data_IF_027993028483
#
_entry.id   IF_027993028483
#
_cell.length_a   1.000
_cell.length_b   1.000
_cell.length_c   1.000
_cell.angle_alpha   90.00
_cell.angle_beta   90.00
_cell.angle_gamma   90.00
#
_symmetry.space_group_name_H-M   'P 1'
#
loop_
_entity.id
_entity.type
_entity.pdbx_description
1 polymer ?
#
# COMPACT_ATOMS: atom_id res chain seq x y z
N UNK A 1 86.88 11.10 21.45
CA UNK A 1 85.74 10.59 20.09
C UNK A 1 84.54 9.82 20.62
N UNK A 2 83.70 10.18 21.53
CA UNK A 2 82.38 9.88 21.91
C UNK A 2 81.06 10.45 21.50
N UNK A 3 81.50 11.34 20.86
CA UNK A 3 79.90 12.33 20.49
C UNK A 3 79.22 11.82 18.92
N UNK A 4 80.35 11.48 18.27
CA UNK A 4 79.83 11.53 16.78
C UNK A 4 79.41 10.36 16.51
N UNK A 5 79.48 9.34 17.03
CA UNK A 5 79.02 7.77 16.50
C UNK A 5 77.66 7.60 17.45
N UNK A 6 76.92 8.52 17.79
CA UNK A 6 75.66 8.28 18.60
C UNK A 6 74.62 9.11 16.98
N UNK A 7 75.03 10.24 16.76
CA UNK A 7 74.36 10.73 16.14
C UNK A 7 74.14 9.89 14.41
N UNK A 8 75.24 9.90 14.17
CA UNK A 8 75.11 9.02 12.71
C UNK A 8 74.26 7.52 12.74
N UNK A 9 74.06 6.96 13.44
CA UNK A 9 73.42 5.87 13.84
C UNK A 9 71.68 6.36 14.09
N UNK A 10 71.97 7.05 14.48
CA UNK A 10 70.24 8.13 14.96
C UNK A 10 69.50 8.13 13.37
N UNK A 11 70.61 9.33 12.90
CA UNK A 11 70.27 9.39 11.24
C UNK A 11 69.91 8.07 10.03
N UNK A 12 70.35 7.32 10.63
CA UNK A 12 70.42 6.26 9.57
C UNK A 12 68.76 5.60 9.96
N UNK A 13 68.45 5.45 11.18
CA UNK A 13 67.50 4.78 11.53
C UNK A 13 66.27 5.32 11.24
N UNK A 14 66.34 6.70 11.25
CA UNK A 14 65.20 7.39 10.75
C UNK A 14 64.78 7.72 9.58
N UNK A 15 66.35 7.67 8.67
CA UNK A 15 65.80 7.60 6.59
C UNK A 15 65.52 6.37 6.64
N UNK A 16 66.02 5.42 7.23
CA UNK A 16 65.04 3.85 7.24
C UNK A 16 63.64 3.40 7.44
N UNK A 17 63.23 4.38 8.39
CA UNK A 17 61.68 4.71 9.14
C UNK A 17 60.86 5.34 8.27
N UNK A 18 61.36 6.43 7.73
CA UNK A 18 60.93 7.06 6.83
C UNK A 18 60.28 6.99 5.16
N UNK A 19 62.04 5.85 4.52
CA UNK A 19 61.74 5.29 3.42
C UNK A 19 60.75 3.81 3.40
N UNK A 20 60.65 3.39 4.74
CA UNK A 20 59.44 2.08 4.85
C UNK A 20 57.96 2.65 4.90
N UNK A 21 57.73 3.77 5.62
CA UNK A 21 56.46 4.46 5.89
C UNK A 21 56.27 5.25 4.21
N UNK A 22 56.98 5.46 3.67
CA UNK A 22 56.49 6.20 2.42
C UNK A 22 56.37 4.95 1.52
N UNK A 23 57.19 3.84 1.24
CA UNK A 23 56.57 2.78 0.88
C UNK A 23 55.28 1.63 0.89
N UNK A 24 55.02 2.14 2.36
CA UNK A 24 54.10 1.14 2.63
C UNK A 24 52.37 2.33 2.39
N UNK A 25 53.06 3.71 2.29
CA UNK A 25 51.94 4.71 1.50
C UNK A 25 51.82 4.52 0.24
N UNK A 26 53.09 4.34 -0.71
CA UNK A 26 52.90 3.80 -1.93
C UNK A 26 51.91 2.70 -2.29
N UNK A 27 52.74 1.45 -1.58
CA UNK A 27 51.92 0.76 -1.72
C UNK A 27 50.42 0.32 -1.37
N UNK A 28 49.92 1.27 0.12
CA UNK A 28 48.80 1.08 -0.22
C UNK A 28 47.91 2.11 -1.10
N UNK A 29 48.22 2.75 -1.41
CA UNK A 29 48.13 3.83 -2.82
C UNK A 29 47.62 3.09 -3.97
N UNK A 30 48.71 2.34 -4.42
CA UNK A 30 49.00 1.41 -5.84
C UNK A 30 47.63 -0.19 -5.86
N UNK A 31 47.51 -0.28 -4.09
CA UNK A 31 46.60 -1.79 -4.12
C UNK A 31 45.04 -1.04 -4.16
N UNK A 32 45.11 0.65 -4.01
CA UNK A 32 43.88 0.86 -3.67
C UNK A 32 43.58 1.57 -5.12
N UNK A 33 44.39 2.05 -5.91
CA UNK A 33 43.82 2.16 -7.83
C UNK A 33 44.25 0.98 -8.24
N UNK A 34 44.67 -0.17 -7.92
CA UNK A 34 44.55 -1.43 -8.95
C UNK A 34 43.55 -1.73 -8.74
N UNK A 35 43.08 -2.08 -7.15
CA UNK A 35 41.36 -2.30 -6.65
C UNK A 35 40.62 -1.70 -7.08
N UNK A 36 40.60 -0.13 -7.15
CA UNK A 36 39.38 0.92 -8.20
C UNK A 36 39.79 1.12 -9.17
N UNK A 37 40.36 0.33 -10.21
CA UNK A 37 40.77 0.06 -11.53
C UNK A 37 40.21 -1.50 -11.88
N UNK A 38 40.49 -2.34 -11.26
CA UNK A 38 39.81 -3.37 -11.44
C UNK A 38 38.31 -3.63 -10.60
N UNK A 39 38.33 -2.82 -9.87
CA UNK A 39 36.73 -2.36 -9.32
C UNK A 39 35.91 -1.83 -10.59
N UNK A 40 36.69 -0.87 -11.65
CA UNK A 40 35.54 0.32 -12.70
C UNK A 40 35.69 -1.13 -13.59
N UNK A 41 36.79 -1.78 -14.02
CA UNK A 41 36.86 -2.35 -14.83
C UNK A 41 35.97 -3.29 -15.13
N UNK A 42 35.77 -4.41 -13.68
CA UNK A 42 34.62 -5.28 -13.21
C UNK A 42 33.22 -4.58 -13.47
N UNK A 43 33.35 -3.10 -13.06
CA UNK A 43 32.04 -2.31 -12.87
C UNK A 43 31.44 -2.21 -14.35
N UNK A 44 32.35 -1.43 -15.44
CA UNK A 44 32.39 -1.61 -17.10
C UNK A 44 31.58 -2.83 -17.49
N UNK A 45 32.57 -3.51 -17.87
CA UNK A 45 31.93 -4.99 -18.28
C UNK A 45 30.75 -5.48 -17.38
N UNK A 46 30.38 -5.33 -16.44
CA UNK A 46 29.41 -5.88 -16.24
C UNK A 46 27.93 -4.85 -16.36
N UNK A 47 28.53 -3.17 -16.52
CA UNK A 47 27.71 -2.34 -17.24
C UNK A 47 26.77 -2.60 -18.49
N UNK A 48 28.02 -3.10 -19.47
CA UNK A 48 27.68 -3.40 -20.40
C UNK A 48 27.11 -4.63 -21.54
N UNK A 49 26.80 -5.65 -20.35
CA UNK A 49 25.88 -6.92 -20.34
C UNK A 49 24.63 -6.45 -19.69
N UNK A 50 24.03 -5.07 -18.70
CA UNK A 50 23.14 -5.11 -18.16
C UNK A 50 22.54 -4.06 -18.91
N UNK A 51 22.86 -3.29 -19.98
CA UNK A 51 21.86 -2.78 -21.69
C UNK A 51 21.26 -3.54 -22.04
N UNK A 52 21.37 -4.74 -22.07
CA UNK A 52 21.03 -5.52 -22.99
C UNK A 52 19.10 -6.42 -22.60
N UNK A 53 19.68 -6.61 -21.39
CA UNK A 53 18.59 -7.20 -20.13
C UNK A 53 17.60 -6.09 -20.24
N UNK A 54 16.46 -6.61 -20.35
CA UNK A 54 14.78 -5.89 -20.00
C UNK A 54 15.02 -5.10 -18.93
N UNK A 55 14.53 -4.36 -18.17
CA UNK A 55 14.29 -4.09 -16.57
C UNK A 55 13.50 -4.25 -16.42
N UNK A 56 12.62 -4.42 -17.08
CA UNK A 56 10.82 -5.83 -16.59
C UNK A 56 10.53 -6.16 -17.29
N UNK A 57 9.52 -7.11 -17.35
CA UNK A 57 8.59 -7.67 -18.13
C UNK A 57 7.19 -7.05 -18.33
N UNK A 58 6.79 -7.52 -19.03
CA UNK A 58 5.68 -6.85 -19.74
C UNK A 58 4.16 -8.25 -19.62
N UNK A 59 3.34 -7.79 -18.26
CA UNK A 59 2.58 -8.99 -18.27
C UNK A 59 1.88 -9.25 -19.03
N UNK A 60 1.49 -11.02 -19.71
CA UNK A 60 0.75 -11.03 -21.19
C UNK A 60 -0.32 -10.48 -21.32
N UNK A 61 -1.37 -10.19 -19.76
CA UNK A 61 -2.37 -9.54 -19.88
C UNK A 61 -2.46 -8.12 -20.23
N UNK A 62 -0.99 -7.31 -20.11
CA UNK A 62 -0.73 -6.34 -20.40
C UNK A 62 -0.14 -5.91 -21.77
N UNK A 63 0.88 -6.66 -22.24
CA UNK A 63 1.18 -6.76 -23.57
C UNK A 63 0.16 -6.35 -24.65
N UNK A 64 -0.76 -7.19 -24.88
CA UNK A 64 -1.32 -6.42 -25.86
C UNK A 64 -2.37 -5.50 -25.65
N UNK A 65 -3.21 -4.46 -26.32
CA UNK A 65 -4.33 -3.71 -26.19
C UNK A 65 -5.59 -4.32 -26.04
N UNK A 66 -5.88 -5.47 -26.88
CA UNK A 66 -6.67 -6.02 -27.21
C UNK A 66 -7.00 -6.72 -25.74
N UNK A 67 -6.35 -7.32 -25.23
CA UNK A 67 -6.16 -8.10 -23.89
C UNK A 67 -6.23 -6.96 -22.86
N UNK A 68 -5.98 -6.12 -22.91
CA UNK A 68 -5.47 -5.43 -21.76
C UNK A 68 -7.75 -4.54 -21.54
N UNK A 69 -7.64 -4.09 -22.98
CA UNK A 69 -9.28 -3.87 -23.26
C UNK A 69 -9.99 -5.51 -22.59
N UNK A 70 -10.02 -6.64 -22.87
CA UNK A 70 -10.78 -7.57 -22.18
C UNK A 70 -10.92 -7.36 -20.64
N UNK A 71 -9.49 -7.50 -20.19
CA UNK A 71 -9.60 -7.34 -18.80
C UNK A 71 -10.20 -6.14 -18.29
N UNK A 72 -10.24 -4.78 -18.37
CA UNK A 72 -10.92 -3.57 -18.26
C UNK A 72 -12.79 -3.79 -18.20
N UNK A 73 -13.27 -4.78 -19.66
CA UNK A 73 -14.38 -5.38 -19.73
C UNK A 73 -14.94 -5.94 -18.71
N UNK A 74 -14.06 -7.35 -18.54
CA UNK A 74 -14.22 -8.15 -17.41
C UNK A 74 -14.92 -6.85 -16.04
N UNK A 75 -13.65 -6.15 -15.58
CA UNK A 75 -13.70 -6.03 -14.76
C UNK A 75 -15.08 -4.76 -14.39
N UNK A 76 -15.09 -4.33 -15.89
CA UNK A 76 -16.19 -3.26 -15.74
C UNK A 76 -17.62 -3.47 -14.83
N UNK A 77 -18.01 -4.22 -15.35
CA UNK A 77 -19.31 -5.30 -14.76
C UNK A 77 -19.10 -4.88 -13.25
N UNK A 78 -18.67 -5.13 -12.38
CA UNK A 78 -17.66 -4.96 -10.82
C UNK A 78 -17.82 -3.89 -10.64
N UNK A 79 -16.91 -2.54 -11.30
CA UNK A 79 -16.56 -1.47 -10.91
C UNK A 79 -17.89 -0.30 -10.99
N UNK A 80 -18.43 -0.71 -12.14
CA UNK A 80 -18.94 0.83 -12.89
C UNK A 80 -19.84 1.15 -11.37
N UNK A 81 -19.48 2.54 -11.27
CA UNK A 81 -20.04 3.53 -10.62
C UNK A 81 -19.76 3.46 -9.30
N UNK A 82 -19.01 2.71 -8.72
CA UNK A 82 -18.04 2.53 -7.84
C UNK A 82 -17.47 3.46 -7.47
N UNK A 83 -17.11 4.71 -6.63
CA UNK A 83 -16.47 5.70 -5.96
C UNK A 83 -15.07 5.72 -5.48
N UNK A 84 -14.14 5.39 -6.26
CA UNK A 84 -12.61 5.36 -5.76
C UNK A 84 -11.78 6.97 -5.48
N UNK A 85 -11.67 6.75 -4.21
CA UNK A 85 -10.16 7.87 -4.05
C UNK A 85 -8.91 7.51 -4.10
N UNK A 86 -8.23 7.87 -5.07
CA UNK A 86 -6.77 7.42 -5.15
C UNK A 86 -5.95 9.06 -4.43
N UNK A 87 -5.20 8.69 -3.09
CA UNK A 87 -4.37 9.70 -2.95
C UNK A 87 -3.03 9.35 -3.55
N UNK A 88 -2.19 10.05 -4.56
CA UNK A 88 -0.42 9.77 -4.67
C UNK A 88 -0.19 10.66 -3.39
N UNK A 89 0.53 10.00 -2.74
CA UNK A 89 1.71 10.41 -1.57
C UNK A 89 2.77 11.48 -1.29
N UNK A 90 2.93 12.59 -0.82
CA UNK A 90 3.47 13.50 -0.65
C UNK A 90 2.79 14.56 -1.54
N UNK A 91 4.29 15.09 -2.04
CA UNK A 91 3.74 16.46 -2.87
C UNK A 91 4.00 17.76 -2.29
N UNK A 92 4.31 18.86 -3.54
CA UNK A 92 4.58 19.95 -3.19
C UNK A 92 5.92 20.12 -2.43
N UNK A 93 5.85 20.68 -1.02
CA UNK A 93 6.86 21.02 -0.14
C UNK A 93 7.71 19.80 0.27
N UNK A 94 7.43 18.98 0.17
CA UNK A 94 7.51 17.43 0.77
C UNK A 94 9.10 17.14 0.41
N UNK A 95 10.38 17.67 0.37
CA UNK A 95 11.56 17.96 0.19
C UNK A 95 12.29 16.30 0.71
N UNK A 96 12.08 15.53 1.73
CA UNK A 96 12.42 14.10 1.67
C UNK A 96 12.01 13.40 1.05
N UNK A 97 11.49 13.30 -0.05
CA UNK A 97 10.84 12.51 -0.73
C UNK A 97 11.91 11.99 -2.21
N UNK A 98 13.25 12.74 -1.52
CA UNK A 98 14.44 12.41 -3.28
C UNK A 98 15.27 11.98 -2.54
N UNK A 99 16.23 10.92 -4.15
CA UNK A 99 17.02 9.65 -3.40
C UNK A 99 18.00 10.44 -3.92
N UNK A 100 19.07 9.54 -3.49
CA UNK A 100 20.60 10.05 -4.22
C UNK A 100 20.48 10.14 -5.98
N UNK A 101 19.79 9.38 -6.28
CA UNK A 101 19.90 9.92 -7.81
C UNK A 101 18.85 10.55 -8.52
N UNK A 102 18.06 11.42 -7.81
CA UNK A 102 17.14 12.81 -7.93
C UNK A 102 16.37 12.13 -8.01
N UNK A 103 15.53 10.84 -8.01
CA UNK A 103 14.14 10.37 -8.60
C UNK A 103 13.44 11.21 -6.84
N UNK A 104 12.20 11.51 -7.52
CA UNK A 104 11.10 11.96 -6.35
C UNK A 104 9.69 11.49 -6.14
N UNK A 105 9.68 10.92 -5.19
CA UNK A 105 8.42 9.65 -4.83
C UNK A 105 7.53 10.24 -4.60
N UNK A 106 7.27 11.38 -4.61
CA UNK A 106 5.53 12.08 -5.30
C UNK A 106 5.56 11.86 -6.59
N UNK A 107 6.47 12.38 -7.58
CA UNK A 107 6.34 12.15 -8.95
C UNK A 107 6.28 10.40 -9.56
N UNK A 108 6.26 9.69 -9.02
CA UNK A 108 6.48 8.65 -9.52
C UNK A 108 5.06 7.95 -8.23
N UNK A 109 4.72 8.45 -7.49
CA UNK A 109 3.58 8.09 -6.99
C UNK A 109 2.19 9.13 -7.84
N UNK A 110 2.33 10.24 -7.83
CA UNK A 110 1.42 10.77 -8.75
C UNK A 110 1.48 10.18 -10.52
N UNK A 111 2.65 9.41 -10.98
CA UNK A 111 2.73 8.85 -12.26
C UNK A 111 1.64 7.30 -11.81
N UNK A 112 1.99 6.73 -11.31
CA UNK A 112 1.17 5.71 -11.08
C UNK A 112 -0.41 5.80 -11.22
N UNK A 113 -0.38 6.59 -10.02
CA UNK A 113 -1.79 7.08 -9.95
C UNK A 113 -2.77 7.91 -11.08
N UNK A 114 -2.33 8.69 -11.77
CA UNK A 114 -2.87 8.89 -12.87
C UNK A 114 -2.91 7.81 -14.06
N UNK A 115 -2.15 6.75 -14.23
CA UNK A 115 -2.44 5.63 -14.96
C UNK A 115 -3.35 5.28 -14.65
N UNK A 116 -3.60 4.90 -12.89
CA UNK A 116 -4.62 3.95 -12.07
C UNK A 116 -5.80 4.26 -12.38
N UNK A 117 -5.89 5.75 -12.31
CA UNK A 117 -7.11 6.74 -12.27
C UNK A 117 -7.70 6.69 -13.86
N UNK A 118 -6.71 6.48 -15.34
CA UNK A 118 -6.90 6.28 -16.21
C UNK A 118 -7.83 4.56 -16.55
N UNK A 119 -7.51 3.83 -15.82
CA UNK A 119 -7.71 2.25 -16.12
C UNK A 119 -9.87 2.22 -15.28
N UNK A 120 -9.42 2.54 -13.98
CA UNK A 120 -10.78 2.51 -13.15
C UNK A 120 -11.82 3.52 -13.96
N UNK A 121 -11.52 4.51 -14.84
CA UNK A 121 -12.51 5.63 -14.94
C UNK A 121 -12.71 5.07 -16.49
N UNK A 122 -12.08 4.31 -17.01
CA UNK A 122 -12.49 3.38 -18.23
C UNK A 122 -13.22 2.20 -17.80
N UNK A 123 -13.13 1.36 -16.93
CA UNK A 123 -14.18 0.53 -16.35
C UNK A 123 -15.16 1.06 -15.81
N UNK A 124 -15.44 2.68 -15.90
CA UNK A 124 -16.39 2.66 -15.83
C UNK A 124 -16.67 3.21 -14.17
N UNK A 125 -15.54 3.16 -13.27
CA UNK A 125 -15.77 3.64 -11.90
C UNK A 125 -16.05 5.09 -11.83
N UNK A 126 -16.40 5.99 -10.50
CA UNK A 126 -16.41 7.70 -10.57
C UNK A 126 -15.04 7.88 -9.58
N UNK A 127 -14.05 8.34 -10.24
CA UNK A 127 -12.84 8.72 -9.18
C UNK A 127 -12.54 9.82 -9.06
N UNK A 128 -12.23 10.21 -7.85
CA UNK A 128 -11.44 11.46 -7.07
C UNK A 128 -10.15 10.78 -6.97
N UNK A 129 -9.19 12.01 -6.65
CA UNK A 129 -8.29 12.27 -5.98
C UNK A 129 -7.59 13.46 -5.29
N UNK A 130 -6.81 13.23 -4.44
CA UNK A 130 -6.32 14.35 -3.40
C UNK A 130 -5.35 15.43 -3.75
N UNK A 131 -5.13 14.76 -4.96
CA UNK A 131 -4.18 15.66 -6.17
C UNK A 131 -3.85 15.06 -7.53
N UNK A 132 -3.67 15.90 -8.32
CA UNK A 132 -3.46 15.21 -9.83
C UNK A 132 -2.12 16.17 -10.62
N UNK A 133 -1.68 16.79 -9.98
CA UNK A 133 -0.47 17.75 -9.89
C UNK A 133 0.32 17.83 -8.37
N UNK A 134 1.47 18.47 -8.82
CA UNK A 134 2.72 18.25 -7.66
C UNK A 134 2.23 19.43 -7.28
N UNK A 135 1.23 19.55 -6.17
CA UNK A 135 1.26 20.46 -4.85
C UNK A 135 0.86 19.84 -3.56
N UNK A 136 1.47 20.70 -2.98
CA UNK A 136 1.14 20.07 -0.82
C UNK A 136 -0.21 19.63 -0.65
N UNK A 137 -1.28 18.51 -0.12
CA UNK A 137 -2.11 18.23 0.29
C UNK A 137 -1.46 17.84 1.94
N UNK A 138 -2.36 18.59 2.73
CA UNK A 138 -2.07 17.88 4.17
C UNK A 138 -2.41 16.98 4.48
N UNK A 139 -1.92 15.81 5.53
CA UNK A 139 -1.96 14.68 6.25
C UNK A 139 -3.49 14.22 6.37
N UNK A 140 -4.30 15.14 7.08
CA UNK A 140 -5.46 14.97 7.45
C UNK A 140 -6.60 15.56 6.41
N UNK A 141 -6.22 16.40 5.83
CA UNK A 141 -7.06 16.92 4.57
C UNK A 141 -7.54 15.81 3.14
N UNK A 142 -6.35 14.59 2.83
CA UNK A 142 -6.33 13.65 2.28
C UNK A 142 -7.17 13.02 2.52
N UNK A 143 -7.68 12.32 4.03
CA UNK A 143 -8.98 11.77 4.31
C UNK A 143 -10.17 12.41 4.43
N UNK A 144 -10.29 14.07 4.77
CA UNK A 144 -11.55 14.70 4.53
C UNK A 144 -11.96 14.66 2.97
N UNK A 145 -10.75 14.76 2.21
CA UNK A 145 -11.53 14.92 0.77
C UNK A 145 -12.00 13.76 0.15
N UNK A 146 -11.47 12.15 0.65
CA UNK A 146 -12.00 11.08 0.59
C UNK A 146 -13.57 10.71 1.04
N UNK A 147 -13.87 11.36 2.02
CA UNK A 147 -14.84 11.73 3.19
C UNK A 147 -16.13 12.24 2.47
N UNK A 148 -15.27 13.61 1.66
CA UNK A 148 -16.39 14.49 1.16
C UNK A 148 -16.85 14.29 -0.16
N UNK A 149 -15.90 13.04 -0.93
CA UNK A 149 -16.09 12.27 -1.91
C UNK A 149 -17.37 11.07 -1.55
N UNK A 150 -17.36 11.14 -0.55
CA UNK A 150 -18.00 10.10 -0.23
C UNK A 150 -17.91 8.49 -0.86
N UNK A 151 -16.48 8.18 -0.91
CA UNK A 151 -15.63 7.03 -1.30
C UNK A 151 -16.04 5.90 -0.97
N UNK A 152 -16.53 4.89 -1.78
CA UNK A 152 -16.82 3.26 -1.48
C UNK A 152 -14.89 2.77 -1.15
N UNK A 153 -13.75 3.50 -1.91
CA UNK A 153 -12.55 2.92 -1.50
C UNK A 153 -11.64 3.98 -1.28
N UNK A 154 -10.11 3.92 -0.64
CA UNK A 154 -8.92 4.39 -0.57
C UNK A 154 -8.47 4.19 -0.78
N UNK A 155 -7.06 4.44 -1.91
CA UNK A 155 -6.21 3.83 -2.19
C UNK A 155 -5.30 4.96 -2.02
N UNK A 156 -3.81 4.71 -1.05
CA UNK A 156 -3.13 5.57 -0.53
C UNK A 156 -1.40 4.90 -1.57
N UNK A 157 -1.18 5.70 -2.42
CA UNK A 157 -0.11 5.30 -3.59
C UNK A 157 1.16 6.05 -3.02
N UNK A 158 2.36 5.24 -2.83
CA UNK A 158 3.25 4.97 -2.30
C UNK A 158 4.62 4.35 -2.78
N UNK A 159 5.68 5.10 -2.61
CA UNK A 159 6.65 4.44 -2.89
C UNK A 159 8.11 4.20 -1.75
N UNK A 160 8.58 2.64 -0.36
CA UNK A 160 9.14 3.19 0.37
C UNK A 160 10.48 3.89 0.05
N UNK A 161 11.23 3.72 1.24
CA UNK A 161 12.51 4.88 1.58
C UNK A 161 13.28 3.60 2.29
N UNK A 162 14.72 3.09 1.89
CA UNK A 162 15.51 2.50 2.88
C UNK A 162 15.77 3.40 4.29
N UNK A 163 15.91 2.62 5.25
CA UNK A 163 15.69 2.66 6.12
C UNK A 163 17.11 4.14 6.99
N UNK A 164 17.91 4.06 5.61
CA UNK A 164 19.28 4.88 5.91
C UNK A 164 19.48 5.18 4.82
N UNK A 165 20.16 6.12 4.17
CA UNK A 165 21.23 6.64 2.76
C UNK A 165 21.76 5.85 2.18
N UNK A 166 22.03 4.81 2.90
CA UNK A 166 23.43 3.73 2.59
C UNK A 166 22.46 2.19 2.54
N UNK A 167 20.71 2.06 2.42
CA UNK A 167 20.07 1.06 2.42
C UNK A 167 19.70 1.09 0.87
N UNK A 168 20.16 1.35 -0.14
CA UNK A 168 20.54 1.05 -1.77
C UNK A 168 19.64 -0.22 -2.12
N UNK A 169 19.53 -1.38 -1.68
CA UNK A 169 19.44 -2.59 -1.62
C UNK A 169 18.21 -3.15 -1.37
N UNK A 170 17.99 -2.63 -0.24
CA UNK A 170 16.38 -3.33 0.07
C UNK A 170 15.06 -2.74 -0.94
N UNK A 171 14.08 -3.87 -1.76
CA UNK A 171 13.03 -3.57 -2.43
C UNK A 171 12.45 -4.74 -2.05
N UNK A 172 10.96 -4.49 -1.90
CA UNK A 172 9.88 -5.66 -2.31
C UNK A 172 7.95 -4.83 -1.98
N UNK A 173 7.45 -5.57 -2.31
CA UNK A 173 6.15 -4.66 -2.30
C UNK A 173 5.26 -5.31 -1.31
N UNK A 174 4.98 -4.38 -0.23
CA UNK A 174 4.17 -4.00 0.60
C UNK A 174 2.81 -3.16 0.65
N UNK A 175 1.89 -4.07 1.11
CA UNK A 175 0.25 -3.31 1.02
C UNK A 175 -0.18 -3.17 2.84
N UNK A 176 -0.97 -2.05 3.15
CA UNK A 176 -1.14 -2.09 4.66
C UNK A 176 -2.17 -1.67 5.01
N UNK A 177 -3.31 -1.75 6.21
CA UNK A 177 -4.55 -1.83 6.26
C UNK A 177 -4.24 -1.36 7.84
N UNK A 178 -5.39 -0.63 7.84
CA UNK A 178 -5.22 -0.05 9.19
C UNK A 178 -6.55 -1.01 9.99
N UNK A 179 -5.21 -1.42 10.88
CA UNK A 179 -6.23 -2.96 12.02
C UNK A 179 -5.10 -3.01 13.56
N UNK A 180 -6.02 -2.80 14.17
CA UNK A 180 -5.00 -3.28 15.59
C UNK A 180 -4.83 -4.80 15.41
N UNK A 181 -3.22 -4.86 16.06
CA UNK A 181 -2.45 -6.49 15.91
C UNK A 181 -3.49 -7.28 16.67
N UNK A 182 -3.79 -8.04 15.72
CA UNK A 182 -4.96 -9.13 16.71
C UNK A 182 -6.66 -8.71 16.25
N UNK A 183 -7.02 -7.62 16.36
CA UNK A 183 -8.18 -7.16 15.98
C UNK A 183 -8.18 -6.58 14.27
N UNK A 184 -8.90 -7.70 13.45
CA UNK A 184 -9.02 -7.69 11.83
C UNK A 184 -10.33 -6.82 11.38
N UNK A 185 -11.38 -6.85 13.13
CA UNK A 185 -12.60 -6.43 12.84
C UNK A 185 -12.76 -5.26 12.40
N UNK A 186 -11.77 -4.25 12.79
CA UNK A 186 -11.94 -2.63 12.32
C UNK A 186 -11.53 -2.53 10.52
N UNK A 187 -12.57 -2.55 10.01
CA UNK A 187 -12.92 -2.52 8.44
C UNK A 187 -12.06 -3.81 7.71
N UNK A 188 -12.37 -4.89 8.61
CA UNK A 188 -11.92 -6.35 7.58
C UNK A 188 -11.66 -6.29 6.17
N UNK A 189 -13.09 -5.26 5.55
CA UNK A 189 -12.95 -5.55 3.88
C UNK A 189 -11.40 -5.17 3.15
N UNK A 190 -10.57 -3.92 4.30
CA UNK A 190 -9.18 -2.91 3.96
C UNK A 190 -8.22 -4.54 3.97
N UNK A 191 -8.03 -5.30 4.44
CA UNK A 191 -7.36 -6.62 4.73
C UNK A 191 -7.32 -7.23 3.65
N UNK A 192 -8.67 -7.54 3.41
CA UNK A 192 -9.25 -8.26 1.86
C UNK A 192 -8.42 -7.75 0.90
N UNK A 193 -9.04 -6.00 0.55
CA UNK A 193 -8.90 -5.64 -0.63
C UNK A 193 -7.21 -5.81 -0.88
N UNK A 194 -6.71 -4.94 0.22
CA UNK A 194 -4.96 -5.39 0.53
C UNK A 194 -4.41 -6.48 -0.24
N UNK A 195 -4.77 -7.55 0.26
CA UNK A 195 -4.41 -8.85 0.12
C UNK A 195 -4.69 -9.14 -2.14
N UNK A 196 -5.70 -8.95 -2.65
CA UNK A 196 -5.65 -8.77 -3.99
C UNK A 196 -5.23 -7.90 -4.45
N UNK A 197 -4.40 -6.41 -4.01
CA UNK A 197 -3.49 -5.95 -4.58
C UNK A 197 -2.48 -6.36 -4.08
N UNK A 198 -1.79 -6.83 -3.36
CA UNK A 198 -1.04 -7.27 -3.03
C UNK A 198 -0.35 -8.10 -3.90
N UNK A 199 -1.15 -9.63 -4.01
CA UNK A 199 -0.91 -10.44 -5.23
C UNK A 199 -0.56 -10.28 -6.19
N UNK A 200 -1.44 -9.33 -7.20
CA UNK A 200 -1.33 -8.56 -8.25
C UNK A 200 -0.46 -7.59 -8.64
N UNK A 201 0.09 -6.91 -7.42
CA UNK A 201 1.30 -5.87 -7.92
C UNK A 201 2.36 -6.79 -7.44
N UNK A 202 2.61 -7.61 -6.70
CA UNK A 202 4.00 -8.41 -6.65
C UNK A 202 4.02 -9.23 -8.11
N UNK A 203 3.32 -9.96 -8.50
CA UNK A 203 3.54 -10.20 -9.95
C UNK A 203 3.78 -9.71 -11.15
N UNK A 204 3.65 -8.37 -11.26
CA UNK A 204 3.90 -7.25 -12.19
C UNK A 204 5.26 -6.65 -11.74
N UNK A 205 5.67 -6.45 -10.22
CA UNK A 205 6.36 -5.91 -10.04
C UNK A 205 7.90 -6.52 -10.02
N UNK A 206 7.64 -8.22 -9.81
CA UNK A 206 8.87 -9.01 -9.60
C UNK A 206 9.78 -8.27 -8.86
N UNK A 207 9.65 -7.60 -7.44
CA UNK A 207 10.53 -7.56 -6.85
C UNK A 207 11.43 -8.16 -6.11
N UNK A 208 12.56 -8.17 -5.51
CA UNK A 208 13.21 -9.26 -4.92
C UNK A 208 13.00 -9.21 -3.23
N UNK A 209 12.68 -9.94 -2.60
CA UNK A 209 12.41 -10.26 -1.36
C UNK A 209 11.24 -11.55 -1.10
N UNK A 210 11.50 -12.20 -2.03
CA UNK A 210 11.17 -13.84 -1.28
C UNK A 210 9.55 -13.60 -1.13
N UNK A 211 9.15 -14.25 -0.01
CA UNK A 211 7.85 -14.32 0.51
C UNK A 211 6.85 -13.13 0.91
N UNK A 212 7.99 -12.06 1.41
CA UNK A 212 7.37 -11.03 1.89
C UNK A 212 7.06 -10.19 0.60
N UNK A 213 7.55 -10.39 -0.08
CA UNK A 213 6.75 -9.53 -1.73
C UNK A 213 6.01 -10.27 -2.21
N UNK A 214 5.68 -11.37 -1.83
CA UNK A 214 4.56 -12.07 -2.27
C UNK A 214 2.78 -11.66 -1.49
N UNK A 215 3.62 -11.53 -0.07
CA UNK A 215 2.31 -11.96 1.00
C UNK A 215 2.91 -10.63 1.93
N UNK A 216 3.11 -9.94 1.17
CA UNK A 216 3.77 -8.50 2.10
C UNK A 216 2.29 -7.85 2.60
N UNK A 217 1.14 -8.13 2.79
CA UNK A 217 0.33 -7.57 3.79
C UNK A 217 0.51 -7.33 5.08
N UNK A 218 0.25 -5.58 5.53
CA UNK A 218 0.63 -5.81 7.04
C UNK A 218 -0.51 -4.90 7.40
N UNK A 219 -0.40 -4.79 8.73
CA UNK A 219 -1.05 -3.76 10.00
C UNK A 219 -0.62 -3.06 9.56
N UNK A 220 -0.84 -1.51 9.49
CA UNK A 220 -0.38 -0.41 9.47
C UNK A 220 0.38 0.15 10.87
N UNK A 221 -0.37 -0.95 12.00
CA UNK A 221 0.18 -0.64 13.43
C UNK A 221 1.52 -1.24 13.12
N UNK A 222 2.25 -2.14 12.26
CA UNK A 222 3.95 -2.80 12.52
C UNK A 222 4.47 -1.75 12.56
N UNK A 223 4.12 -0.53 11.72
CA UNK A 223 5.45 0.52 10.76
C UNK A 223 4.90 1.81 12.55
N UNK A 224 3.90 2.09 12.86
CA UNK A 224 3.03 2.76 13.83
C UNK A 224 2.77 2.44 14.86
N UNK A 225 3.37 1.66 16.00
CA UNK A 225 2.51 1.08 17.30
C UNK A 225 1.33 1.82 17.53
N UNK A 226 0.54 1.27 18.05
CA UNK A 226 -0.60 2.20 18.79
C UNK A 226 -1.40 3.38 18.18
N UNK A 227 -0.48 3.90 16.82
CA UNK A 227 -1.51 5.21 16.20
C UNK A 227 -1.73 4.57 14.19
N UNK A 228 -0.90 3.77 13.87
CA UNK A 228 -1.46 3.49 12.38
C UNK A 228 -1.26 4.86 11.76
N UNK A 229 -1.38 4.54 10.59
CA UNK A 229 -1.31 5.23 9.36
C UNK A 229 -1.95 6.57 9.19
N UNK A 230 -2.21 7.84 9.68
CA UNK A 230 -3.34 8.93 9.91
C UNK A 230 -4.16 8.69 8.38
N UNK A 231 -3.96 8.58 7.27
CA UNK A 231 -4.80 8.26 6.23
C UNK A 231 -5.73 7.23 6.41
N UNK A 232 -5.24 6.22 6.75
CA UNK A 232 -6.13 5.37 7.01
C UNK A 232 -7.15 4.90 8.18
N UNK A 233 -6.39 5.20 9.19
CA UNK A 233 -6.91 5.53 10.09
C UNK A 233 -8.43 6.87 10.17
N UNK A 234 -7.96 8.00 9.66
CA UNK A 234 -9.09 8.98 9.82
C UNK A 234 -10.04 8.81 8.22
N UNK A 235 -10.24 7.87 7.76
CA UNK A 235 -10.87 7.46 6.90
C UNK A 235 -11.97 6.21 7.29
N UNK A 236 -12.95 6.58 7.11
CA UNK A 236 -14.27 5.42 7.39
C UNK A 236 -14.73 4.49 5.85
N UNK A 237 -14.64 4.30 4.93
CA UNK A 237 -14.54 3.40 3.81
C UNK A 237 -13.09 2.89 3.66
N UNK A 238 -13.49 1.27 3.31
CA UNK A 238 -12.54 0.35 2.92
C UNK A 238 -10.94 1.34 2.20
N UNK A 239 -9.56 1.10 3.11
CA UNK A 239 -8.35 1.69 2.73
C UNK A 239 -7.60 0.76 2.53
N UNK A 240 -6.56 0.95 1.67
CA UNK A 240 -5.09 0.69 1.86
C UNK A 240 -4.21 1.35 1.24
N UNK A 241 -2.95 1.63 1.91
CA UNK A 241 -2.07 2.32 1.41
C UNK A 241 -0.85 1.18 0.45
N UNK A 242 -0.60 1.72 -0.55
CA UNK A 242 0.51 0.97 -1.40
C UNK A 242 1.71 1.72 -1.22
N UNK A 243 2.55 0.23 -0.83
CA UNK A 243 4.24 0.62 -1.26
C UNK A 243 4.71 -0.44 -2.04
N UNK A 244 4.77 0.21 -3.38
CA UNK A 244 5.36 -0.35 -4.44
C UNK A 244 6.49 -1.12 -4.82
N UNK A 245 7.08 -0.34 -4.50
CA UNK A 245 9.02 -0.87 -4.21
C UNK A 245 9.55 0.42 -3.55
N UNK A 246 10.87 0.03 -3.25
CA UNK A 246 11.42 1.11 -2.81
C UNK A 246 12.47 1.95 -3.54
N UNK A 247 11.94 3.06 -3.57
CA UNK A 247 12.24 4.46 -4.64
C UNK A 247 13.60 4.91 -4.46
N UNK A 248 14.24 4.13 -2.96
CA UNK A 248 16.09 4.69 -3.00
C UNK A 248 16.50 3.43 -3.72
N UNK A 249 15.79 2.01 -3.48
CA UNK A 249 16.95 1.17 -4.65
C UNK A 249 17.48 1.52 -6.25
N UNK A 250 18.88 0.88 -5.78
CA UNK A 250 19.39 1.17 -7.15
C UNK A 250 18.78 0.91 -8.12
N UNK A 251 18.06 -0.56 -8.13
CA UNK A 251 17.61 -1.00 -9.57
C UNK A 251 16.77 -0.52 -10.11
N UNK A 252 15.54 -0.57 -8.76
CA UNK A 252 14.35 0.15 -8.69
C UNK A 252 14.17 1.51 -9.03
N UNK A 253 14.90 2.39 -8.79
CA UNK A 253 15.11 4.07 -9.46
C UNK A 253 15.02 3.87 -10.87
N UNK A 254 16.17 3.10 -11.47
CA UNK A 254 16.23 2.85 -13.20
C UNK A 254 14.52 2.77 -13.49
N UNK A 255 14.08 1.53 -12.83
CA UNK A 255 12.73 1.45 -13.86
C UNK A 255 11.71 2.30 -13.26
N UNK A 256 11.57 2.34 -12.22
CA UNK A 256 10.35 3.79 -11.68
C UNK A 256 10.32 5.49 -12.59
N UNK A 257 11.38 5.41 -13.30
CA UNK A 257 11.77 6.34 -13.89
C UNK A 257 10.70 5.65 -16.02
N UNK A 258 10.69 4.62 -16.09
CA UNK A 258 10.34 4.18 -17.37
C UNK A 258 9.00 4.56 -17.28
N UNK A 259 7.71 5.34 -17.84
CA UNK A 259 6.37 5.57 -17.99
C UNK A 259 5.90 4.41 -18.07
N UNK A 260 6.19 3.64 -18.77
CA UNK A 260 5.58 2.29 -19.36
C UNK A 260 5.87 1.09 -18.14
N UNK A 261 6.45 1.34 -17.37
CA UNK A 261 6.85 0.75 -16.33
C UNK A 261 5.80 1.06 -15.18
N UNK A 262 5.97 2.22 -14.60
CA UNK A 262 4.54 3.13 -14.03
C UNK A 262 3.04 2.61 -14.65
N UNK A 263 2.82 2.14 -15.78
CA UNK A 263 1.05 2.08 -16.42
C UNK A 263 1.00 0.24 -16.12
N UNK A 264 2.77 -0.29 -16.15
CA UNK A 264 2.44 -2.06 -15.40
C UNK A 264 1.86 -1.91 -13.83
N UNK A 265 2.71 -1.06 -13.29
CA UNK A 265 2.24 -1.07 -11.80
C UNK A 265 0.86 -0.60 -11.54
N UNK A 266 0.57 0.36 -12.35
CA UNK A 266 -1.26 0.80 -12.46
C UNK A 266 -2.00 -0.20 -12.40
N UNK A 267 -1.52 -1.52 -13.37
CA UNK A 267 -2.15 -2.69 -14.03
C UNK A 267 -2.50 -3.28 -12.98
N UNK A 268 -1.47 -3.48 -12.67
CA UNK A 268 -1.50 -4.71 -10.58
C UNK A 268 -2.35 -4.05 -10.02
N UNK A 269 -2.14 -3.04 -9.92
CA UNK A 269 -3.17 -2.36 -8.86
C UNK A 269 -4.91 -2.57 -8.99
N UNK A 270 -4.94 -2.07 -10.35
CA UNK A 270 -6.19 -2.40 -11.21
C UNK A 270 -6.41 -3.84 -11.37
N UNK A 271 -6.06 -4.50 -11.57
CA UNK A 271 -6.21 -5.72 -11.29
C UNK A 271 -6.68 -6.19 -10.03
N UNK A 272 -5.76 -6.23 -9.18
CA UNK A 272 -6.13 -6.23 -7.21
C UNK A 272 -7.76 -5.81 -7.38
N UNK A 273 -7.89 -4.74 -7.49
CA UNK A 273 -9.44 -4.41 -7.40
C UNK A 273 -10.52 -5.08 -7.69
N UNK A 274 -10.17 -5.04 -9.49
CA UNK A 274 -10.98 -6.08 -10.20
C UNK A 274 -11.20 -7.38 -9.67
N UNK A 275 -10.51 -8.07 -9.47
CA UNK A 275 -10.50 -9.17 -8.53
C UNK A 275 -11.20 -9.61 -7.26
N UNK A 276 -11.26 -8.09 -6.28
CA UNK A 276 -11.59 -8.48 -5.29
C UNK A 276 -13.00 -7.89 -5.29
N UNK A 277 -13.23 -7.18 -5.79
CA UNK A 277 -14.88 -7.19 -6.61
C UNK A 277 -15.81 -8.16 -7.14
N UNK A 278 -14.75 -8.77 -8.33
CA UNK A 278 -15.28 -10.10 -8.90
C UNK A 278 -15.61 -11.53 -7.63
N UNK A 279 -14.71 -11.10 -6.84
CA UNK A 279 -15.13 -12.08 -5.94
C UNK A 279 -16.30 -12.04 -4.68
N UNK A 280 -16.83 -10.72 -5.22
CA UNK A 280 -17.94 -10.13 -4.42
C UNK A 280 -17.49 -9.37 -3.18
N UNK A 281 -18.40 -8.68 -2.83
CA UNK A 281 -18.30 -7.58 -1.33
C UNK A 281 -20.01 -7.82 -0.95
N UNK A 282 -20.10 -7.95 -0.21
CA UNK A 282 -21.34 -7.90 0.71
C UNK A 282 -21.40 -6.39 1.40
N UNK A 283 -22.48 -5.92 0.72
CA UNK A 283 -22.72 -4.53 1.45
C UNK A 283 -24.29 -5.00 2.82
N UNK A 284 -23.93 -3.84 3.90
CA UNK A 284 -25.34 -3.63 4.70
C UNK A 284 -25.85 -2.47 4.82
N UNK A 285 -27.14 -2.56 4.61
CA UNK A 285 -28.34 -1.03 4.88
C UNK A 285 -29.35 -0.96 5.77
N UNK A 286 -29.38 -0.05 6.67
CA UNK A 286 -30.82 -0.33 6.86
C UNK A 286 -32.14 0.28 7.14
N UNK A 287 -32.54 -0.52 7.70
CA UNK A 287 -34.24 -0.57 7.02
C UNK A 287 -35.14 -0.15 8.32
N UNK A 288 -34.70 1.29 7.89
CA UNK A 288 -35.35 2.42 9.03
C UNK A 288 -36.61 2.32 8.79
N UNK A 289 -37.72 2.08 8.02
CA UNK A 289 -39.07 2.44 7.72
C UNK A 289 -39.30 0.88 8.29
N UNK A 290 -38.70 -0.47 8.04
CA UNK A 290 -39.06 -1.29 9.38
C UNK A 290 -38.77 -1.48 10.44
N UNK A 291 -37.76 -0.91 10.73
CA UNK A 291 -37.32 -0.92 12.55
C UNK A 291 -38.27 -0.40 13.29
N UNK A 292 -39.13 -0.75 14.70
CA UNK A 292 -39.81 -0.37 15.26
C UNK A 292 -39.28 -0.20 16.49
N UNK A 293 -39.39 0.72 17.47
CA UNK A 293 -39.25 1.15 18.84
C UNK A 293 -40.73 0.90 19.33
N UNK A 294 -40.64 0.10 20.51
CA UNK A 294 -42.42 0.26 20.98
C UNK A 294 -41.91 0.09 22.71
N UNK A 295 -41.94 1.20 23.44
CA UNK A 295 -42.06 1.44 25.27
C UNK A 295 -40.83 0.96 25.76
N UNK A 296 -39.80 0.70 24.86
CA UNK A 296 -38.54 0.09 25.47
C UNK A 296 -37.81 -0.66 24.24
N UNK A 297 -38.37 -1.36 23.44
CA UNK A 297 -37.88 -2.51 23.12
C UNK A 297 -37.37 -1.65 21.44
N UNK A 298 -36.41 -2.13 20.92
CA UNK A 298 -36.46 -1.92 19.26
C UNK A 298 -36.15 -2.85 18.64
N UNK A 299 -37.14 -2.98 17.50
CA UNK A 299 -36.94 -4.44 16.39
C UNK A 299 -36.29 -3.20 15.91
N UNK A 300 -34.98 -3.85 15.46
CA UNK A 300 -33.84 -3.31 14.41
C UNK A 300 -33.50 -4.30 13.16
N UNK A 301 -33.87 -4.05 11.76
CA UNK A 301 -33.89 -4.55 10.52
C UNK A 301 -32.48 -3.87 10.13
N UNK A 302 -31.47 -4.93 9.52
CA UNK A 302 -30.60 -4.17 8.53
C UNK A 302 -30.71 -5.59 6.94
N UNK A 303 -30.59 -5.23 5.82
CA UNK A 303 -30.41 -5.72 5.10
C UNK A 303 -29.09 -6.62 4.76
N UNK A 304 -28.47 -7.49 4.16
CA UNK A 304 -27.44 -7.42 3.20
C UNK A 304 -27.76 -7.46 2.15
N UNK A 305 -27.24 -6.43 1.15
CA UNK A 305 -27.05 -6.75 -0.22
C UNK A 305 -26.22 -7.54 -0.85
N UNK A 306 -26.75 -8.63 -1.22
CA UNK A 306 -25.47 -9.73 -1.35
C UNK A 306 -26.21 -11.07 -2.53
N UNK A 307 -25.82 -11.20 -3.82
CA UNK A 307 -27.25 -12.16 -4.59
C UNK A 307 -26.45 -13.58 -4.14
N UNK A 308 -24.83 -13.28 -3.45
CA UNK A 308 -24.14 -15.28 -3.82
C UNK A 308 -24.36 -15.59 -2.29
N UNK A 309 -23.82 -16.59 -1.84
CA UNK A 309 -24.04 -16.87 -0.23
C UNK A 309 -22.94 -16.76 0.61
N UNK A 310 -23.43 -16.18 1.28
CA UNK A 310 -22.48 -16.14 2.55
C UNK A 310 -22.42 -16.92 3.65
N UNK A 311 -21.14 -16.65 4.72
CA UNK A 311 -21.45 -17.60 5.66
C UNK A 311 -22.06 -17.25 6.75
N UNK A 312 -23.09 -18.11 7.21
CA UNK A 312 -23.89 -16.73 8.02
C UNK A 312 -23.38 -16.89 9.44
N UNK A 313 -22.59 -17.60 10.01
CA UNK A 313 -21.70 -17.57 11.42
C UNK A 313 -20.54 -16.35 11.35
N UNK A 314 -20.60 -15.75 10.09
CA UNK A 314 -19.72 -14.25 10.26
C UNK A 314 -20.74 -13.08 10.47
N UNK A 315 -21.90 -13.42 10.53
CA UNK A 315 -22.77 -12.31 10.37
C UNK A 315 -23.05 -11.38 12.18
N UNK A 316 -22.09 -10.65 12.27
CA UNK A 316 -21.88 -9.94 13.62
C UNK A 316 -22.47 -8.53 13.53
N UNK A 317 -23.25 -8.20 14.41
CA UNK A 317 -23.92 -6.96 14.25
C UNK A 317 -23.65 -6.14 15.92
N UNK A 318 -23.22 -5.18 15.94
CA UNK A 318 -23.00 -4.56 17.19
C UNK A 318 -23.62 -3.37 17.66
N UNK A 319 -24.14 -2.84 18.53
CA UNK A 319 -24.47 -1.70 19.41
C UNK A 319 -23.54 -1.14 20.23
N UNK A 320 -22.44 -0.12 20.38
CA UNK A 320 -21.89 0.59 21.25
C UNK A 320 -20.62 -0.35 21.43
N UNK A 321 -20.75 -1.00 20.14
CA UNK A 321 -19.61 -1.97 20.16
C UNK A 321 -19.77 -3.80 20.90
N UNK A 322 -21.32 -3.37 21.41
CA UNK A 322 -21.11 -4.87 22.20
C UNK A 322 -21.81 -5.40 21.12
N UNK A 323 -22.07 -6.71 20.55
CA UNK A 323 -22.38 -7.77 19.92
C UNK A 323 -23.34 -8.14 20.06
N UNK A 324 -24.66 -8.03 19.51
CA UNK A 324 -25.98 -8.46 19.74
C UNK A 324 -26.30 -9.36 19.02
N UNK A 325 -27.31 -10.67 19.89
CA UNK A 325 -27.89 -11.55 19.30
C UNK A 325 -29.06 -11.62 17.91
N UNK A 326 -29.17 -12.17 16.92
CA UNK A 326 -30.20 -12.01 15.75
C UNK A 326 -30.67 -12.63 15.13
N UNK A 327 -31.65 -12.78 14.35
CA UNK A 327 -31.42 -14.09 13.39
C UNK A 327 -31.28 -13.40 11.99
N UNK A 328 -31.53 -14.40 11.33
CA UNK A 328 -30.66 -14.28 9.68
C UNK A 328 -31.35 -15.30 8.51
N UNK A 329 -32.55 -14.88 7.76
CA UNK A 329 -33.30 -15.10 6.88
C UNK A 329 -32.33 -15.02 5.66
N UNK A 330 -32.50 -16.25 5.67
CA UNK A 330 -31.19 -16.52 4.09
C UNK A 330 -31.88 -16.02 2.46
N UNK A 331 -32.97 -16.34 2.90
CA UNK A 331 -34.44 -16.18 1.65
C UNK A 331 -35.05 -14.81 1.34
N UNK A 332 -34.57 -13.93 2.18
CA UNK A 332 -34.54 -12.23 1.96
C UNK A 332 -33.28 -11.65 2.22
N UNK A 333 -32.16 -12.10 2.92
CA UNK A 333 -31.61 -11.22 3.30
C UNK A 333 -31.17 -10.15 4.15
N UNK A 334 -32.27 -10.53 5.26
CA UNK A 334 -32.85 -9.76 6.51
C UNK A 334 -31.92 -10.23 7.51
N UNK A 335 -31.45 -9.01 8.32
CA UNK A 335 -30.82 -9.56 10.35
C UNK A 335 -31.94 -9.03 10.62
N UNK A 336 -32.60 -9.55 11.60
CA UNK A 336 -33.77 -9.16 12.10
C UNK A 336 -32.86 -9.17 14.08
N UNK A 337 -32.68 -7.80 14.39
CA UNK A 337 -32.44 -8.13 16.12
C UNK A 337 -33.71 -7.21 16.87
N UNK A 338 -33.59 -7.75 17.95
CA UNK A 338 -34.43 -7.92 18.98
C UNK A 338 -33.66 -7.13 20.35
N UNK A 339 -34.02 -5.56 20.37
CA UNK A 339 -33.18 -5.28 21.51
C UNK A 339 -33.79 -4.19 22.63
N UNK A 340 -34.10 -5.08 23.69
CA UNK A 340 -34.63 -4.46 24.62
C UNK A 340 -34.45 -3.98 25.81
N UNK A 341 -34.97 -3.01 26.58
CA UNK A 341 -34.55 -1.89 27.42
C UNK A 341 -33.57 -1.00 27.19
N UNK A 342 -33.98 -0.29 25.86
CA UNK A 342 -33.09 0.64 25.60
C UNK A 342 -33.56 2.34 26.05
N UNK A 343 -32.65 2.54 26.50
CA UNK A 343 -32.65 3.92 27.17
C UNK A 343 -32.64 5.13 26.01
N UNK A 344 -33.08 6.62 26.26
CA UNK A 344 -33.16 7.79 25.53
C UNK A 344 -31.86 8.00 25.26
N UNK A 345 -31.10 8.04 24.04
CA UNK A 345 -29.79 8.43 23.51
C UNK A 345 -29.63 8.01 22.47
N UNK A 346 -28.43 7.95 21.90
CA UNK A 346 -27.46 7.86 20.90
C UNK A 346 -27.05 6.22 20.66
N UNK A 347 -27.33 5.87 19.71
CA UNK A 347 -26.13 4.02 19.82
C UNK A 347 -25.77 4.22 18.20
N UNK A 348 -24.46 3.86 18.63
CA UNK A 348 -24.02 3.01 16.78
C UNK A 348 -24.47 1.64 16.69
N UNK A 349 -24.63 1.53 15.93
CA UNK A 349 -24.89 0.63 14.56
C UNK A 349 -23.70 0.27 14.04
N UNK A 350 -22.98 -1.01 14.16
CA UNK A 350 -22.17 -1.39 13.24
C UNK A 350 -22.12 -2.87 12.93
N UNK A 351 -21.92 -3.67 11.50
CA UNK A 351 -22.24 -4.80 11.04
C UNK A 351 -21.11 -4.99 10.28
N UNK A 352 -21.13 -6.46 9.92
CA UNK A 352 -20.06 -7.11 9.30
C UNK A 352 -20.76 -8.47 8.86
N UNK A 353 -20.21 -9.03 7.70
CA UNK A 353 -20.30 -10.66 7.40
C UNK A 353 -19.28 -11.28 6.69
N UNK A 354 -19.23 -11.80 6.04
CA UNK A 354 -18.26 -12.34 4.92
C UNK A 354 -19.00 -13.62 3.94
N UNK A 355 -18.24 -13.20 2.76
CA UNK A 355 -18.89 -14.65 1.96
C UNK A 355 -18.13 -15.78 1.58
N UNK A 356 -18.72 -16.60 1.17
CA UNK A 356 -18.19 -17.91 1.29
C UNK A 356 -16.69 -17.50 0.33
N UNK A 357 -16.43 -16.65 -0.36
CA UNK A 357 -14.81 -17.03 -0.82
C UNK A 357 -13.95 -16.05 0.04
N UNK A 358 -14.25 -16.03 1.01
CA UNK A 358 -13.65 -15.26 2.58
C UNK A 358 -13.54 -13.47 2.30
N UNK A 359 -14.20 -12.77 1.11
CA UNK A 359 -14.28 -11.36 1.61
C UNK A 359 -15.52 -10.74 2.44
N UNK A 360 -14.88 -10.04 3.06
CA UNK A 360 -16.12 -9.05 4.66
C UNK A 360 -16.47 -8.23 3.09
N UNK A 361 -17.91 -7.78 4.19
CA UNK A 361 -18.66 -7.01 3.40
C UNK A 361 -17.78 -5.01 3.68
N UNK A 362 -18.47 -4.30 3.19
CA UNK A 362 -18.25 -2.84 3.11
C UNK A 362 -17.97 -2.38 4.60
N UNK A 363 -16.97 -1.16 5.34
CA UNK A 363 -18.15 -0.85 6.75
C UNK A 363 -19.32 -0.80 6.28
N UNK A 364 -19.86 -0.86 7.83
CA UNK A 364 -21.39 -0.31 8.02
C UNK A 364 -21.28 0.09 9.47
N UNK A 365 -21.15 1.67 9.13
CA UNK A 365 -21.90 2.31 10.71
C UNK A 365 -22.68 3.37 10.92
N UNK A 366 -23.38 3.03 11.48
CA UNK A 366 -25.39 3.50 11.42
C UNK A 366 -25.44 4.40 12.43
N UNK A 367 -25.42 5.98 12.91
CA UNK A 367 -26.26 6.20 14.42
C UNK A 367 -27.37 6.10 14.43
N UNK A 368 -28.39 5.42 15.36
CA UNK A 368 -29.72 5.60 15.79
C UNK A 368 -29.88 6.46 16.73
N UNK A 369 -31.06 6.97 16.71
CA UNK A 369 -31.43 8.00 18.33
C UNK A 369 -32.89 7.13 18.73
N UNK A 370 -32.90 6.95 19.84
CA UNK A 370 -34.00 6.89 20.93
C UNK A 370 -34.65 7.57 21.41
N UNK A 371 -35.57 8.20 21.50
CA UNK A 371 -36.60 9.60 21.48
C UNK A 371 -37.43 9.20 22.70
#
# INVERSE_FOLDING_TARGET
MLKISKIMKFGLLIAAIILFASACSTFRQVEKEENQEAADEIMTDAIDDFNTIPLYEKPSDWENPEDREKVIQKYSEYLKGLRIFIDPGHGGDDIRNKNLGGLLEADVNLSVSLYLRALLLRAGAVVGMSRDKDVTIGLYERAELAESFNADLFLSIHHNAGSSINDYKTNYTSTFYHAKEGDTSYKASSHDLAKFIQRELAYVMRNPGGLGSFDGTYSDYIIYPGEGFAVLRETNMTGVLIESAFFTNRLENKRLRIPEFNEIQAWGIFKGIGRYFLNGVPSFELLADESILNKSRLLLKLSINYFYSLDPESIEVKLDGITLMHQYDESTGIVTLEIPNLEKGEYQVTALCRNKNGNHSRPFSKKIVIN
#
